data_IF_334218447702
#
_entry.id   IF_334218447702
#
_cell.length_a   1.000
_cell.length_b   1.000
_cell.length_c   1.000
_cell.angle_alpha   90.00
_cell.angle_beta   90.00
_cell.angle_gamma   90.00
#
_symmetry.space_group_name_H-M   'P 1'
#
loop_
_entity.id
_entity.type
_entity.pdbx_description
1 polymer ?
#
# COMPACT_ATOMS: atom_id res chain seq x y z
N UNK A 1 -2.85 -3.32 23.09
CA UNK A 1 -3.83 -3.58 22.28
C UNK A 1 -3.60 -3.57 20.91
N UNK A 2 -2.62 -3.27 20.29
CA UNK A 2 -1.90 -2.84 19.15
C UNK A 2 -1.79 -4.04 18.47
N UNK A 3 -1.45 -4.68 18.90
CA UNK A 3 -1.08 -5.81 18.62
C UNK A 3 -2.13 -6.76 18.20
N UNK A 4 -3.00 -7.13 18.76
CA UNK A 4 -4.20 -7.77 19.02
C UNK A 4 -5.21 -7.17 17.86
N UNK A 5 -5.56 -6.32 17.50
CA UNK A 5 -6.09 -5.25 16.38
C UNK A 5 -5.56 -5.54 15.30
N UNK A 6 -3.88 -5.49 15.09
CA UNK A 6 -3.41 -5.92 14.25
C UNK A 6 -3.36 -7.47 13.52
N UNK A 7 -3.52 -7.82 14.34
CA UNK A 7 -3.34 -9.97 14.29
C UNK A 7 -4.81 -10.03 13.68
N UNK A 8 -5.97 -9.35 14.70
CA UNK A 8 -7.75 -9.94 14.09
C UNK A 8 -8.04 -9.27 13.12
N UNK A 9 -7.40 -7.77 12.45
CA UNK A 9 -7.55 -7.11 10.93
C UNK A 9 -7.59 -8.37 10.05
N UNK A 10 -6.47 -9.33 9.79
CA UNK A 10 -5.91 -10.03 8.83
C UNK A 10 -5.08 -9.27 7.79
N UNK A 11 -5.46 -7.50 8.05
CA UNK A 11 -3.75 -6.97 7.60
C UNK A 11 -2.70 -7.48 7.24
N UNK A 12 -1.82 -8.03 8.31
CA UNK A 12 -0.91 -8.68 7.94
C UNK A 12 -0.57 -9.96 7.36
N UNK A 13 0.32 -10.47 6.86
CA UNK A 13 0.44 -11.81 6.44
C UNK A 13 1.31 -12.38 7.76
N UNK A 14 0.36 -13.94 8.18
CA UNK A 14 1.16 -14.57 9.33
C UNK A 14 1.37 -16.26 9.05
N UNK A 15 2.16 -16.68 9.80
CA UNK A 15 2.60 -17.70 9.04
C UNK A 15 1.00 -18.76 9.79
N UNK A 16 0.42 -19.88 9.23
CA UNK A 16 0.01 -20.62 9.76
C UNK A 16 0.23 -21.87 9.79
N UNK A 17 1.80 -21.90 9.20
CA UNK A 17 2.39 -23.57 9.87
C UNK A 17 4.28 -23.09 10.28
N UNK A 18 4.62 -23.50 11.08
CA UNK A 18 6.10 -23.25 11.41
C UNK A 18 7.05 -24.04 10.18
N UNK A 19 8.55 -23.59 9.74
CA UNK A 19 9.07 -23.68 8.88
C UNK A 19 10.10 -22.69 9.20
N UNK A 20 11.39 -23.04 8.08
CA UNK A 20 11.90 -21.85 7.53
C UNK A 20 12.05 -21.41 5.89
N UNK A 21 12.09 -20.12 6.13
CA UNK A 21 12.19 -19.27 4.90
C UNK A 21 13.49 -19.89 4.37
N UNK A 22 12.73 -20.03 2.79
CA UNK A 22 14.00 -20.39 1.79
C UNK A 22 14.04 -19.22 1.42
N UNK A 23 12.96 -18.24 0.46
CA UNK A 23 12.98 -17.00 0.03
C UNK A 23 11.85 -16.24 0.55
N UNK A 24 12.51 -14.93 -0.09
CA UNK A 24 11.33 -13.79 0.39
C UNK A 24 11.67 -13.11 -1.08
N UNK A 25 10.84 -12.52 -1.86
CA UNK A 25 10.47 -12.22 -2.63
C UNK A 25 9.31 -10.43 -2.66
N UNK A 26 9.47 -9.86 -3.27
CA UNK A 26 8.57 -8.77 -3.36
C UNK A 26 6.84 -9.39 -3.00
N UNK A 27 6.41 -10.03 -3.89
CA UNK A 27 5.25 -10.31 -3.94
C UNK A 27 4.73 -11.84 -3.73
N UNK A 28 6.28 -12.39 -2.84
CA UNK A 28 5.64 -13.66 -2.22
C UNK A 28 6.48 -14.25 -1.53
N UNK A 29 6.56 -15.17 -0.11
CA UNK A 29 7.18 -16.16 0.59
C UNK A 29 7.18 -17.04 0.53
N UNK A 30 8.19 -17.86 0.27
CA UNK A 30 8.57 -19.45 0.74
C UNK A 30 9.21 -19.80 1.83
N UNK A 31 8.18 -20.71 2.25
CA UNK A 31 8.43 -21.13 3.65
C UNK A 31 7.98 -22.57 3.42
N UNK A 32 9.43 -23.23 4.03
CA UNK A 32 9.33 -24.95 4.39
C UNK A 32 9.53 -25.62 5.64
N UNK A 33 8.38 -26.31 5.48
CA UNK A 33 8.33 -26.98 6.76
C UNK A 33 7.54 -28.24 6.72
N UNK A 34 7.83 -29.41 7.42
CA UNK A 34 7.50 -30.59 7.30
C UNK A 34 6.65 -31.74 6.22
N UNK A 35 8.30 -31.55 5.64
CA UNK A 35 8.42 -32.05 4.20
C UNK A 35 7.95 -30.88 3.32
N UNK A 36 6.86 -30.36 3.28
CA UNK A 36 6.36 -29.75 1.73
C UNK A 36 6.88 -28.11 2.23
N UNK A 37 7.04 -27.13 0.84
CA UNK A 37 7.25 -26.28 0.75
C UNK A 37 6.00 -25.32 0.51
N UNK A 38 5.74 -24.26 0.78
CA UNK A 38 4.04 -22.63 1.05
C UNK A 38 5.08 -22.07 0.20
N UNK A 39 4.30 -21.40 -0.59
CA UNK A 39 4.50 -20.32 -1.41
C UNK A 39 3.34 -19.12 -0.89
N UNK A 40 3.10 -18.47 0.25
CA UNK A 40 2.89 -17.42 0.25
C UNK A 40 2.38 -16.15 -0.24
N UNK A 41 1.52 -15.24 -1.07
CA UNK A 41 1.60 -14.48 -2.05
C UNK A 41 1.55 -13.42 -0.98
N UNK A 42 2.01 -12.13 -1.28
CA UNK A 42 1.56 -11.05 -0.14
C UNK A 42 0.89 -9.68 -1.33
N UNK A 43 0.08 -9.05 -0.81
CA UNK A 43 -0.37 -8.43 -1.26
C UNK A 43 0.66 -7.08 -1.74
N UNK A 44 0.34 -6.53 -2.94
CA UNK A 44 1.23 -5.49 -3.86
C UNK A 44 0.31 -4.64 -4.34
N UNK A 45 0.27 -2.88 -4.29
CA UNK A 45 -0.33 -2.19 -4.41
C UNK A 45 -1.94 -1.95 -4.86
N UNK A 46 -2.52 -2.81 -3.87
CA UNK A 46 -4.04 -2.74 -4.37
C UNK A 46 -4.63 -1.93 -3.63
N UNK A 47 -5.74 -1.33 -4.42
CA UNK A 47 -6.54 -0.50 -3.95
C UNK A 47 -7.99 -1.07 -2.91
N UNK A 48 -7.59 -0.25 -2.13
CA UNK A 48 -9.09 -0.45 -1.03
C UNK A 48 -9.83 0.31 -1.77
N UNK A 49 -11.30 -0.17 -1.21
CA UNK A 49 -12.63 0.52 -1.07
C UNK A 49 -12.42 2.36 -0.59
N UNK A 50 -11.86 2.63 0.14
CA UNK A 50 -11.72 3.87 0.56
C UNK A 50 -10.68 4.58 -0.33
N UNK A 51 -9.64 4.08 -1.82
CA UNK A 51 -8.91 4.51 -2.66
C UNK A 51 -7.20 4.87 -2.22
N UNK A 52 -7.10 3.52 -0.65
CA UNK A 52 -5.66 4.15 0.14
C UNK A 52 -5.31 2.48 -0.74
N UNK A 53 -3.97 2.95 -0.59
CA UNK A 53 -2.84 1.34 -0.59
C UNK A 53 -2.90 0.38 -0.02
N UNK A 54 -3.40 -0.47 -0.08
CA UNK A 54 -3.20 -2.22 0.49
C UNK A 54 -1.91 -2.17 0.27
N UNK A 55 -1.08 -2.73 0.68
CA UNK A 55 0.61 -3.23 0.65
C UNK A 55 1.28 -4.02 1.82
N UNK A 56 1.96 -5.21 1.43
CA UNK A 56 2.72 -6.02 2.54
C UNK A 56 3.96 -6.27 2.38
N UNK A 57 4.88 -5.37 3.04
CA UNK A 57 5.96 -5.68 3.22
C UNK A 57 6.65 -6.64 4.08
N UNK A 58 7.53 -7.43 3.73
CA UNK A 58 8.33 -8.33 4.47
C UNK A 58 9.01 -7.82 5.67
N UNK A 59 8.68 -8.64 6.93
CA UNK A 59 9.61 -8.42 7.58
C UNK A 59 10.58 -9.73 8.55
N UNK A 60 10.80 -10.83 7.09
CA UNK A 60 11.46 -11.68 7.38
C UNK A 60 12.36 -11.60 6.48
N UNK A 61 13.96 -12.44 6.74
CA UNK A 61 14.55 -12.91 5.34
C UNK A 61 14.91 -14.39 5.48
N UNK A 62 15.44 -14.59 3.96
CA UNK A 62 15.89 -16.14 4.04
C UNK A 62 16.80 -16.98 5.19
N UNK A 63 16.27 -18.38 5.34
CA UNK A 63 17.23 -18.38 5.95
C UNK A 63 16.53 -18.43 8.02
N UNK A 64 15.95 -17.82 8.32
CA UNK A 64 15.13 -17.94 9.01
C UNK A 64 14.14 -18.92 9.91
N UNK A 65 14.14 -19.69 10.96
CA UNK A 65 13.02 -20.05 11.27
C UNK A 65 11.86 -20.01 11.81
N UNK A 66 10.43 -19.58 11.64
CA UNK A 66 9.56 -19.11 11.69
C UNK A 66 8.65 -20.12 12.66
N UNK A 67 7.97 -19.32 13.63
CA UNK A 67 6.54 -20.82 14.32
C UNK A 67 5.62 -20.41 13.76
N UNK A 68 4.38 -20.67 13.88
CA UNK A 68 2.98 -20.77 13.50
C UNK A 68 2.67 -19.72 14.38
N UNK A 69 1.62 -18.66 14.11
CA UNK A 69 1.11 -17.54 14.14
C UNK A 69 2.12 -16.10 14.30
N UNK A 70 3.31 -16.17 14.11
CA UNK A 70 4.67 -15.31 13.37
C UNK A 70 4.00 -14.58 12.40
N UNK A 71 4.19 -13.14 12.51
CA UNK A 71 4.15 -12.26 11.37
C UNK A 71 5.14 -12.49 10.58
N UNK A 72 4.74 -12.18 8.85
CA UNK A 72 5.92 -12.88 7.83
C UNK A 72 6.33 -11.48 7.27
N UNK A 73 4.77 -10.77 7.28
CA UNK A 73 5.06 -9.30 6.43
C UNK A 73 3.82 -8.21 7.65
N UNK A 74 3.97 -7.63 7.50
CA UNK A 74 3.18 -6.24 7.82
C UNK A 74 2.24 -5.50 6.55
N UNK A 75 1.57 -5.27 6.79
CA UNK A 75 0.23 -4.52 5.44
C UNK A 75 0.54 -3.57 6.27
N UNK A 76 -1.11 -2.59 5.62
CA UNK A 76 -1.27 -1.59 5.31
C UNK A 76 -1.66 -0.97 6.96
N UNK A 77 -0.63 0.24 7.73
CA UNK A 77 -1.01 0.92 8.84
C UNK A 77 -0.65 -0.06 9.47
N UNK A 78 0.49 -1.10 9.41
CA UNK A 78 1.24 -1.94 10.56
C UNK A 78 2.46 -1.90 10.91
N UNK A 79 3.30 -2.00 12.00
CA UNK A 79 4.92 -1.97 11.80
C UNK A 79 5.05 -3.38 13.36
N UNK A 80 5.97 -4.11 12.63
CA UNK A 80 6.52 -5.07 14.13
C UNK A 80 5.15 -6.30 14.32
N UNK A 81 4.13 -6.23 13.45
CA UNK A 81 2.71 -6.87 13.88
C UNK A 81 2.30 -6.36 14.90
N UNK A 82 2.11 -4.69 15.00
CA UNK A 82 1.32 -3.85 15.89
C UNK A 82 0.45 -2.38 14.92
N UNK A 83 -0.53 -2.02 15.03
CA UNK A 83 -1.05 -0.80 14.41
C UNK A 83 -0.07 0.34 14.52
N UNK A 84 -0.02 0.96 13.23
CA UNK A 84 0.77 2.19 13.51
C UNK A 84 0.18 3.09 12.51
N UNK A 85 -1.24 4.05 12.95
CA UNK A 85 -2.15 4.60 12.08
C UNK A 85 -1.13 6.22 11.34
N UNK A 86 -0.08 6.47 12.30
CA UNK A 86 0.58 7.67 12.42
C UNK A 86 1.93 7.39 12.55
N UNK A 87 2.89 8.96 13.24
CA UNK A 87 4.17 8.74 12.79
C UNK A 87 4.38 9.42 14.31
N UNK A 88 5.28 9.18 15.16
CA UNK A 88 5.87 9.90 16.67
C UNK A 88 6.45 11.10 16.46
N UNK A 89 5.94 12.38 16.31
CA UNK A 89 6.79 13.69 15.85
C UNK A 89 7.29 14.43 17.61
N UNK A 90 8.14 15.10 17.50
CA UNK A 90 8.05 16.18 18.66
C UNK A 90 7.68 17.17 18.51
N UNK A 91 6.55 17.16 19.48
CA UNK A 91 5.59 18.54 19.75
C UNK A 91 5.99 19.42 20.97
N UNK A 92 5.81 21.23 20.41
CA UNK A 92 5.91 21.90 21.58
C UNK A 92 4.48 22.51 21.69
N UNK A 93 4.45 22.72 22.78
CA UNK A 93 3.24 23.30 23.21
C UNK A 93 3.08 24.93 23.77
N UNK A 94 3.40 25.76 22.58
CA UNK A 94 3.13 27.03 22.81
C UNK A 94 2.87 28.05 21.80
N UNK A 95 2.37 29.12 22.11
CA UNK A 95 1.71 30.55 20.85
C UNK A 95 2.91 30.34 20.22
N UNK A 96 2.52 30.50 18.80
CA UNK A 96 3.73 31.14 17.80
C UNK A 96 3.27 31.47 16.35
N UNK A 97 3.34 33.39 16.75
CA UNK A 97 3.33 34.14 15.93
C UNK A 97 1.21 34.25 15.47
N UNK A 98 0.93 34.06 16.22
CA UNK A 98 -0.74 34.12 15.24
C UNK A 98 -0.87 32.67 14.91
N UNK A 99 0.20 31.76 14.38
CA UNK A 99 0.16 30.83 13.16
C UNK A 99 -0.76 29.34 13.95
N UNK A 100 -0.91 29.10 15.46
CA UNK A 100 -1.56 28.67 15.74
C UNK A 100 -2.46 28.87 16.44
N UNK A 101 -3.82 29.85 15.89
CA UNK A 101 -4.72 30.70 16.67
C UNK A 101 -5.82 29.29 16.11
N UNK A 102 -6.83 28.89 17.35
CA UNK A 102 -7.83 28.54 17.77
C UNK A 102 -7.18 27.10 17.51
N UNK A 103 -7.78 26.32 16.65
CA UNK A 103 -7.49 24.88 15.87
C UNK A 103 -6.51 24.66 15.23
N UNK A 104 -5.60 25.40 14.34
CA UNK A 104 -4.56 25.66 14.04
C UNK A 104 -3.37 24.96 14.43
N UNK A 105 -2.53 24.04 13.56
CA UNK A 105 -1.38 23.51 13.73
C UNK A 105 -0.31 23.71 13.10
N UNK A 106 0.79 24.57 13.43
CA UNK A 106 1.86 24.52 12.71
C UNK A 106 2.77 23.45 12.47
N UNK A 107 3.42 23.30 11.42
CA UNK A 107 3.86 21.58 10.99
C UNK A 107 5.48 22.31 10.84
N UNK A 108 5.97 21.53 10.93
CA UNK A 108 7.98 21.41 10.24
C UNK A 108 7.76 20.87 8.85
N UNK A 109 8.43 21.96 8.20
CA UNK A 109 9.00 21.70 6.76
C UNK A 109 9.06 20.36 6.54
N UNK A 110 10.37 19.71 7.56
CA UNK A 110 11.08 18.21 7.47
C UNK A 110 9.92 17.07 7.34
N UNK A 111 8.71 17.58 8.12
CA UNK A 111 7.75 16.23 7.78
C UNK A 111 7.58 16.24 6.15
N UNK A 112 7.55 17.44 5.45
CA UNK A 112 7.40 17.10 4.27
C UNK A 112 8.56 16.57 3.54
N UNK A 113 10.46 16.92 3.44
CA UNK A 113 10.82 16.58 2.69
C UNK A 113 11.56 15.35 3.54
N UNK A 114 10.94 14.69 4.59
CA UNK A 114 11.26 13.28 5.16
C UNK A 114 9.99 12.50 4.91
N UNK A 115 9.37 13.09 4.10
CA UNK A 115 8.20 11.55 3.72
C UNK A 115 7.11 11.16 4.88
N UNK A 116 7.04 12.47 5.99
CA UNK A 116 7.09 11.76 7.50
C UNK A 116 5.19 11.42 7.30
N UNK A 117 4.63 12.35 6.72
CA UNK A 117 2.90 11.86 6.83
C UNK A 117 2.25 12.22 4.92
N UNK A 118 3.63 11.45 4.50
CA UNK A 118 3.30 11.44 2.87
C UNK A 118 2.49 9.87 2.47
N UNK A 119 1.40 9.69 1.76
CA UNK A 119 0.42 8.50 1.75
C UNK A 119 0.05 8.37 -0.09
N UNK A 120 -0.13 6.84 -0.13
CA UNK A 120 -0.60 6.64 -1.45
C UNK A 120 -1.60 6.69 -1.90
N UNK A 121 -2.46 7.01 -2.53
CA UNK A 121 -3.90 6.75 -3.01
C UNK A 121 -3.74 6.18 -4.37
N UNK A 122 -4.77 5.61 -4.77
CA UNK A 122 -4.76 4.93 -5.67
C UNK A 122 -6.71 4.84 -6.18
N UNK A 123 -6.78 5.47 -7.31
CA UNK A 123 -7.72 5.48 -8.15
C UNK A 123 -8.14 4.69 -9.25
N UNK A 124 -9.20 4.37 -8.99
CA UNK A 124 -9.82 3.23 -10.77
C UNK A 124 -10.98 3.89 -11.62
N UNK A 125 -10.15 4.78 -13.06
CA UNK A 125 -10.89 5.11 -13.78
C UNK A 125 -11.35 4.15 -14.82
N UNK A 126 -13.16 3.66 -15.51
CA UNK A 126 -13.29 2.92 -15.56
C UNK A 126 -14.23 3.50 -17.56
N UNK A 127 -14.03 3.03 -18.17
CA UNK A 127 -14.78 3.80 -19.19
C UNK A 127 -14.73 2.54 -20.23
N UNK A 128 -16.41 2.34 -20.49
CA UNK A 128 -17.07 1.22 -21.24
C UNK A 128 -17.85 1.70 -23.04
N UNK A 129 -17.57 1.44 -23.44
CA UNK A 129 -17.87 1.17 -24.82
C UNK A 129 -18.98 0.57 -25.44
N UNK A 130 -19.71 1.24 -26.30
CA UNK A 130 -21.35 1.02 -26.23
C UNK A 130 -21.66 0.92 -28.18
N UNK A 131 -22.51 0.11 -28.04
CA UNK A 131 -23.04 -0.08 -29.52
C UNK A 131 -24.16 0.79 -29.83
N UNK A 132 -24.19 1.97 -30.71
CA UNK A 132 -25.06 3.09 -30.64
C UNK A 132 -25.53 2.44 -32.09
N UNK A 133 -27.04 3.24 -32.04
CA UNK A 133 -27.46 3.38 -33.56
C UNK A 133 -26.45 3.83 -34.88
N UNK A 134 -25.68 4.87 -34.55
CA UNK A 134 -24.72 5.71 -35.21
C UNK A 134 -23.60 4.72 -35.32
N UNK A 135 -23.83 3.35 -34.72
CA UNK A 135 -22.62 2.71 -35.37
C UNK A 135 -21.40 2.46 -33.37
N UNK A 136 -20.91 1.58 -33.23
CA UNK A 136 -19.95 1.18 -32.67
C UNK A 136 -18.89 2.14 -32.13
N UNK A 137 -18.89 2.23 -30.65
CA UNK A 137 -18.08 3.20 -30.33
C UNK A 137 -16.37 2.38 -29.84
N UNK A 138 -15.02 2.89 -30.43
CA UNK A 138 -14.23 2.46 -30.48
C UNK A 138 -13.13 3.20 -29.42
N UNK A 139 -12.32 2.67 -29.01
CA UNK A 139 -11.19 2.84 -28.09
C UNK A 139 -10.36 3.16 -29.15
N UNK A 140 -9.43 4.29 -29.29
CA UNK A 140 -8.76 4.91 -30.93
C UNK A 140 -7.88 6.39 -30.19
N UNK A 141 -6.25 6.09 -30.54
CA UNK A 141 -6.08 7.29 -30.41
C UNK A 141 -6.02 8.29 -31.51
N UNK A 142 -6.73 8.12 -32.41
CA UNK A 142 -6.73 8.86 -33.86
C UNK A 142 -8.67 9.81 -33.16
N UNK A 143 -7.73 10.74 -32.36
CA UNK A 143 -8.51 11.63 -32.07
C UNK A 143 -8.77 12.61 -32.47
N UNK A 144 -10.23 13.22 -33.18
CA UNK A 144 -10.23 14.06 -34.40
C UNK A 144 -10.01 15.54 -33.24
N UNK A 145 -9.48 16.45 -34.01
CA UNK A 145 -9.29 18.32 -33.77
C UNK A 145 -8.73 18.17 -32.21
N UNK A 146 -7.58 16.99 -32.07
CA UNK A 146 -6.66 16.71 -31.54
C UNK A 146 -5.07 17.09 -31.58
N UNK A 147 -3.76 17.81 -31.13
CA UNK A 147 -2.82 17.91 -31.03
C UNK A 147 -2.12 16.28 -30.79
N UNK A 148 -0.89 16.26 -31.68
CA UNK A 148 -0.48 15.41 -31.16
C UNK A 148 0.73 15.38 -30.22
N UNK A 149 0.98 16.26 -29.90
CA UNK A 149 1.53 16.48 -28.29
C UNK A 149 1.43 16.37 -26.85
N UNK A 150 -0.48 16.24 -27.47
CA UNK A 150 -1.45 15.93 -26.17
C UNK A 150 -1.58 14.03 -25.99
N UNK A 151 -0.95 13.79 -27.32
CA UNK A 151 -1.48 11.89 -27.52
C UNK A 151 -0.12 11.60 -27.42
N UNK A 152 0.77 12.28 -26.69
CA UNK A 152 1.99 11.06 -26.20
C UNK A 152 1.76 10.16 -25.85
N UNK A 153 1.00 10.12 -24.28
CA UNK A 153 0.86 9.19 -23.32
C UNK A 153 -0.39 8.20 -23.75
N UNK A 154 -0.72 7.80 -24.96
CA UNK A 154 -1.50 7.00 -25.23
C UNK A 154 -0.56 5.62 -25.75
N UNK A 155 -1.02 4.68 -25.76
CA UNK A 155 -0.53 4.00 -27.10
C UNK A 155 -1.31 3.72 -28.02
N UNK A 156 -0.91 2.57 -28.50
CA UNK A 156 -1.85 2.32 -30.11
C UNK A 156 -2.64 1.75 -30.08
N UNK A 157 -3.64 1.55 -28.58
CA UNK A 157 -4.78 1.25 -29.08
C UNK A 157 -6.05 1.78 -29.31
#
# INVERSE_FOLDING_TARGET
>A
LERQVALDSGVPAIAEHEGKIIYTDIDKIILSGNGYTVSIPLVMYQRSNKNTCMHQKTQVHGGKCIKRGQVLADGAATVGGELALGKNILVAYMPWEGYNFEDAVLISERLVYEDVYTSFHIRKYEIQTHVTSQGPERITNEIPHLEAHLLRNLDKN
#
